data_IF_031892806411
#
_entry.id   IF_031892806411
#
_cell.length_a   1.000
_cell.length_b   1.000
_cell.length_c   1.000
_cell.angle_alpha   90.00
_cell.angle_beta   90.00
_cell.angle_gamma   90.00
#
_symmetry.space_group_name_H-M   'P 1'
#
loop_
_entity.id
_entity.type
_entity.pdbx_description
1 polymer ?
#
# COMPACT_ATOMS: atom_id res chain seq x y z
N UNK A 1 14.43 -28.30 0.44
CA UNK A 1 13.16 -28.80 1.07
C UNK A 1 12.32 -27.00 0.66
N UNK A 2 11.65 -27.38 -0.32
CA UNK A 2 10.93 -25.65 -0.47
C UNK A 2 9.68 -25.66 1.09
N UNK A 3 9.84 -24.63 1.39
CA UNK A 3 8.85 -24.06 2.60
C UNK A 3 8.09 -23.11 2.48
N UNK A 4 7.06 -23.84 1.83
CA UNK A 4 5.37 -22.92 1.88
C UNK A 4 4.74 -23.87 0.76
N UNK A 5 4.22 -24.70 1.18
CA UNK A 5 3.07 -25.14 1.04
C UNK A 5 1.86 -24.71 1.93
N UNK A 6 1.67 -22.74 1.94
CA UNK A 6 0.65 -22.36 2.43
C UNK A 6 -0.44 -22.32 1.35
N UNK A 7 -1.52 -22.70 1.11
CA UNK A 7 -2.40 -23.20 0.27
C UNK A 7 -2.99 -22.09 -0.09
N UNK A 8 -3.30 -21.43 -1.56
CA UNK A 8 -4.39 -21.42 -2.02
C UNK A 8 -5.36 -20.01 -1.77
N UNK A 9 -4.70 -18.90 -0.87
CA UNK A 9 -6.07 -17.53 -0.62
C UNK A 9 -5.06 -16.88 -0.84
N UNK A 10 -5.47 -15.93 -2.00
CA UNK A 10 -5.45 -14.67 -2.77
C UNK A 10 -4.49 -13.90 -1.70
N UNK A 11 -3.67 -13.90 -1.21
CA UNK A 11 -2.77 -12.39 -0.78
C UNK A 11 -3.77 -11.40 -0.30
N UNK A 12 -4.62 -11.08 0.34
CA UNK A 12 -5.36 -9.45 0.35
C UNK A 12 -3.85 -8.69 1.10
N UNK A 13 -4.04 -7.49 0.24
CA UNK A 13 -3.50 -6.41 0.52
C UNK A 13 -3.85 -5.37 1.39
N UNK A 14 -3.87 -4.75 2.26
CA UNK A 14 -4.38 -3.33 2.54
C UNK A 14 -3.14 -2.45 2.37
N UNK A 15 -3.57 -1.39 2.10
CA UNK A 15 -2.82 -0.28 1.17
C UNK A 15 -3.76 0.96 2.09
N UNK A 16 -3.04 1.53 3.04
CA UNK A 16 -3.24 3.06 3.80
C UNK A 16 -2.90 3.58 3.66
N UNK A 17 -3.72 4.90 3.37
CA UNK A 17 -3.55 6.53 3.14
C UNK A 17 -3.67 7.16 3.87
N UNK A 18 -3.03 8.43 4.26
CA UNK A 18 -3.17 9.48 5.34
C UNK A 18 -4.82 9.97 3.72
N UNK A 19 -5.32 11.23 4.37
CA UNK A 19 -6.92 11.90 3.48
C UNK A 19 -6.17 12.78 2.38
N UNK A 20 -4.84 13.04 2.42
CA UNK A 20 -4.55 14.07 1.14
C UNK A 20 -3.63 13.29 0.43
N UNK A 21 -2.95 11.49 0.69
CA UNK A 21 -2.68 10.78 0.21
C UNK A 21 -3.07 10.05 -0.50
N UNK A 22 -4.79 9.44 0.52
CA UNK A 22 -5.80 8.93 -0.64
C UNK A 22 -6.56 9.57 -1.63
N UNK A 23 -6.57 10.65 -1.77
CA UNK A 23 -7.20 11.45 -2.62
C UNK A 23 -6.23 11.81 -4.19
N UNK A 24 -4.95 11.93 -3.64
CA UNK A 24 -3.84 11.45 -5.16
C UNK A 24 -3.61 10.19 -5.48
N UNK A 25 -3.56 9.17 -4.84
CA UNK A 25 -3.42 7.83 -4.91
C UNK A 25 -5.23 7.64 -5.65
N UNK A 26 -6.59 8.19 -5.45
CA UNK A 26 -7.44 7.45 -5.74
C UNK A 26 -8.01 8.98 -7.17
N UNK A 27 -7.66 9.26 -7.06
CA UNK A 27 -8.22 10.49 -8.13
C UNK A 27 -6.79 11.21 -9.29
N UNK A 28 -5.99 10.67 -9.22
CA UNK A 28 -4.41 10.84 -9.65
C UNK A 28 -3.59 9.75 -10.09
N UNK A 29 -3.12 9.14 -9.29
CA UNK A 29 -2.50 7.99 -9.69
C UNK A 29 -3.48 6.74 -10.63
N UNK A 30 -4.09 6.38 -9.77
CA UNK A 30 -5.26 4.74 -10.87
C UNK A 30 -5.37 5.61 -11.91
N UNK A 31 -5.73 6.53 -12.31
CA UNK A 31 -6.21 7.14 -13.51
C UNK A 31 -4.97 7.44 -14.44
N UNK A 32 -3.49 7.96 -13.65
CA UNK A 32 -2.27 8.18 -14.52
C UNK A 32 -1.99 6.72 -15.22
N UNK A 33 -2.66 5.78 -14.23
CA UNK A 33 -1.54 4.42 -14.94
C UNK A 33 -2.21 3.86 -16.07
N UNK A 34 -1.03 3.59 -16.63
CA UNK A 34 -1.11 2.61 -18.52
C UNK A 34 -2.58 1.92 -18.52
N UNK A 35 -2.88 1.59 -19.39
CA UNK A 35 -4.78 1.12 -19.41
C UNK A 35 -4.71 -0.40 -19.27
N UNK A 36 -3.44 -0.93 -19.03
CA UNK A 36 -3.50 -2.40 -18.68
C UNK A 36 -3.47 -2.62 -17.06
N UNK A 37 -2.52 -1.55 -16.26
CA UNK A 37 -2.40 -1.55 -15.03
C UNK A 37 -3.70 -1.40 -14.33
N UNK A 38 -4.25 0.42 -15.15
CA UNK A 38 -5.40 0.69 -14.25
C UNK A 38 -6.29 -0.33 -14.23
N UNK A 39 -6.52 -1.03 -15.23
CA UNK A 39 -7.80 -2.20 -15.41
C UNK A 39 -7.61 -3.25 -14.68
N UNK A 40 -6.05 -4.19 -14.24
CA UNK A 40 -5.29 -4.57 -13.53
C UNK A 40 -5.93 -4.01 -11.67
N UNK A 41 -5.48 -2.68 -11.77
CA UNK A 41 -5.72 -2.04 -10.18
C UNK A 41 -7.29 -2.14 -10.19
N UNK A 42 -8.30 -1.69 -10.84
CA UNK A 42 -9.43 -1.41 -10.69
C UNK A 42 -9.75 -3.34 -10.02
N UNK A 43 -9.86 -4.39 -11.24
CA UNK A 43 -10.29 -5.70 -10.82
C UNK A 43 -9.65 -5.90 -9.41
N UNK A 44 -8.63 -5.34 -9.34
CA UNK A 44 -8.00 -6.02 -7.58
C UNK A 44 -8.29 -5.31 -6.56
N UNK A 45 -8.82 -4.05 -6.83
CA UNK A 45 -9.81 -3.14 -5.70
C UNK A 45 -11.13 -3.80 -5.77
N UNK A 46 -11.89 -4.45 -6.67
CA UNK A 46 -13.43 -4.90 -6.95
C UNK A 46 -12.98 -6.23 -6.17
N UNK A 47 -12.27 -6.91 -6.29
CA UNK A 47 -12.46 -8.66 -5.90
C UNK A 47 -11.65 -8.30 -4.54
N UNK A 48 -11.15 -7.02 -3.98
CA UNK A 48 -10.69 -7.40 -2.30
C UNK A 48 -9.34 -8.17 -2.31
N UNK A 49 -8.93 -8.09 -3.59
CA UNK A 49 -7.27 -8.93 -3.65
C UNK A 49 -6.30 -7.27 -2.93
N UNK A 50 -6.85 -6.15 -3.36
CA UNK A 50 -6.52 -4.75 -2.80
C UNK A 50 -7.28 -4.52 -1.72
N UNK A 51 -7.25 -3.70 -0.69
CA UNK A 51 -8.19 -3.28 -0.10
C UNK A 51 -7.23 -1.53 0.54
N UNK A 52 -8.19 -0.76 0.06
CA UNK A 52 -7.21 0.96 0.43
C UNK A 52 -8.73 1.14 1.12
N UNK A 53 -7.53 1.95 2.53
CA UNK A 53 -7.97 2.04 4.12
C UNK A 53 -7.60 3.87 3.97
N UNK A 54 -8.54 4.61 4.24
CA UNK A 54 -7.80 5.94 4.64
C UNK A 54 -8.22 6.28 6.32
N UNK A 55 -6.89 6.38 6.42
CA UNK A 55 -6.52 6.42 7.69
C UNK A 55 -7.21 7.89 8.31
N UNK A 56 -7.19 8.61 10.02
CA UNK A 56 -7.07 9.77 10.41
C UNK A 56 -5.97 10.60 10.38
N UNK A 57 -5.95 11.97 10.15
CA UNK A 57 -4.93 12.78 10.26
C UNK A 57 -4.02 12.43 10.89
N UNK A 58 -3.68 11.84 12.22
CA UNK A 58 -3.00 11.50 12.87
C UNK A 58 -2.14 9.90 13.06
N UNK A 59 -2.57 9.16 12.10
CA UNK A 59 -1.51 8.01 11.53
C UNK A 59 -0.67 8.29 10.45
N UNK A 60 -0.43 9.45 10.08
CA UNK A 60 0.81 10.22 9.08
C UNK A 60 1.68 8.45 8.54
N UNK A 61 2.26 8.23 9.88
CA UNK A 61 3.46 7.26 9.92
C UNK A 61 2.99 5.73 9.59
N UNK A 62 1.45 5.74 9.76
CA UNK A 62 1.12 4.15 8.60
C UNK A 62 0.99 4.73 7.25
N UNK A 63 0.91 5.42 6.76
CA UNK A 63 0.31 5.86 5.36
C UNK A 63 1.49 5.78 4.81
N UNK A 64 1.05 4.74 3.68
CA UNK A 64 2.24 4.28 2.27
C UNK A 64 2.52 5.13 1.77
N UNK A 65 2.65 6.39 1.41
CA UNK A 65 2.93 7.50 0.93
C UNK A 65 3.79 7.94 2.01
N UNK A 66 3.77 8.66 2.99
CA UNK A 66 3.98 8.97 4.04
C UNK A 66 5.50 8.65 4.80
N UNK A 67 5.07 6.98 4.87
CA UNK A 67 6.11 5.71 5.17
C UNK A 67 7.61 5.99 4.35
N UNK A 68 6.84 6.53 3.21
CA UNK A 68 8.28 6.47 2.13
C UNK A 68 9.01 7.82 1.70
N UNK A 69 7.92 8.92 1.51
CA UNK A 69 8.16 10.02 1.23
C UNK A 69 8.51 10.92 1.94
N UNK A 70 8.44 11.28 3.80
CA UNK A 70 8.46 12.14 4.51
C UNK A 70 9.90 11.95 5.08
N UNK A 71 11.01 11.14 4.00
CA UNK A 71 12.20 11.19 4.87
C UNK A 71 12.31 9.68 5.76
N UNK A 72 11.29 8.48 5.37
CA UNK A 72 11.75 7.63 5.52
C UNK A 72 12.90 6.32 5.11
N UNK A 73 13.58 7.05 4.36
CA UNK A 73 14.67 6.57 3.56
C UNK A 73 16.29 6.49 4.80
N UNK A 74 16.02 7.55 5.56
CA UNK A 74 17.37 7.88 6.42
C UNK A 74 17.21 7.51 7.96
N UNK A 75 15.66 6.32 7.50
CA UNK A 75 15.67 5.62 9.03
C UNK A 75 16.59 4.38 9.45
N UNK A 76 17.64 4.78 9.34
CA UNK A 76 18.76 3.66 9.82
C UNK A 76 18.23 2.33 10.63
N UNK A 77 18.14 1.54 9.99
CA UNK A 77 18.00 0.56 11.03
C UNK A 77 18.78 0.31 11.98
N UNK A 78 18.26 1.03 13.52
CA UNK A 78 18.85 0.32 14.71
C UNK A 78 19.03 -0.93 14.58
N UNK A 79 19.74 -1.62 14.78
CA UNK A 79 19.97 -3.28 14.92
C UNK A 79 19.48 -3.57 16.51
N UNK A 80 18.60 -4.56 16.92
CA UNK A 80 18.57 -4.86 17.81
C UNK A 80 19.45 -4.56 18.95
N UNK A 81 19.65 -4.33 20.69
CA UNK A 81 20.91 -4.32 21.01
C UNK A 81 21.15 -5.78 21.72
N UNK A 82 22.70 -6.02 21.27
CA UNK A 82 22.88 -7.29 21.88
C UNK A 82 22.80 -7.68 22.94
#
# INVERSE_FOLDING_TARGET
>A
KQVNEKGKEPAKVTLKFCPDHYRVYMDEVIPAMPLKYKILTKIALKLGAIQVEQLKYMESELCFYCKFGSGGHDKKTELPPM
#
